data_IF_083017206267
#
_entry.id   IF_083017206267
#
_cell.length_a   1.000
_cell.length_b   1.000
_cell.length_c   1.000
_cell.angle_alpha   90.00
_cell.angle_beta   90.00
_cell.angle_gamma   90.00
#
_symmetry.space_group_name_H-M   'P 1'
#
loop_
_entity.id
_entity.type
_entity.pdbx_description
1 polymer ?
#
# COMPACT_ATOMS: atom_id res chain seq x y z
N UNK A 1 -21.74 2.62 3.24
CA UNK A 1 -20.62 2.21 2.35
C UNK A 1 -21.09 2.78 0.94
N UNK A 2 -19.72 4.16 1.13
CA UNK A 2 -19.73 5.26 0.16
C UNK A 2 -18.35 4.94 -0.74
N UNK A 3 -18.79 4.64 -2.05
CA UNK A 3 -17.18 3.91 -3.05
C UNK A 3 -16.40 5.65 -2.80
N UNK A 4 -17.09 6.61 -2.22
CA UNK A 4 -15.61 8.05 -1.90
C UNK A 4 -14.63 7.55 -1.25
N UNK A 5 -14.66 6.60 0.03
CA UNK A 5 -13.38 6.47 0.78
C UNK A 5 -12.45 6.09 -0.10
N UNK A 6 -12.27 5.68 -0.91
CA UNK A 6 -11.01 5.67 -1.92
C UNK A 6 -10.58 6.62 -2.38
N UNK A 7 -10.84 7.31 -3.10
CA UNK A 7 -10.31 8.59 -3.38
C UNK A 7 -9.34 9.52 -2.35
N UNK A 8 -10.30 9.81 -1.39
CA UNK A 8 -9.48 10.47 -0.04
C UNK A 8 -8.65 9.98 0.08
N UNK A 9 -8.43 8.20 0.45
CA UNK A 9 -7.03 7.86 0.63
C UNK A 9 -6.04 7.88 0.57
N UNK A 10 -6.02 7.40 -1.27
CA UNK A 10 -4.85 8.01 -2.15
C UNK A 10 -3.97 9.68 -1.94
N UNK A 11 -5.18 10.43 -1.48
CA UNK A 11 -4.55 11.75 -1.31
C UNK A 11 -4.06 11.69 -0.12
N UNK A 12 -4.46 11.14 1.09
CA UNK A 12 -3.50 11.29 2.16
C UNK A 12 -2.69 10.86 2.78
N UNK A 13 -2.12 9.54 1.57
CA UNK A 13 -1.48 9.23 1.43
C UNK A 13 -0.43 9.28 0.68
N UNK A 14 -0.28 10.44 -0.23
CA UNK A 14 0.20 11.03 -1.10
C UNK A 14 0.93 12.48 0.13
N UNK A 15 -0.32 12.94 0.68
CA UNK A 15 0.51 14.14 1.02
C UNK A 15 1.08 13.60 2.77
N UNK A 16 1.13 12.92 3.45
CA UNK A 16 1.27 12.96 4.87
C UNK A 16 2.74 11.57 5.33
N UNK A 17 3.67 12.23 5.28
CA UNK A 17 4.82 11.61 5.68
C UNK A 17 4.89 11.72 7.34
N UNK A 18 4.01 12.54 7.93
CA UNK A 18 4.10 12.68 9.37
C UNK A 18 3.71 11.66 10.32
N UNK A 19 1.95 11.87 10.02
CA UNK A 19 0.99 10.65 10.88
C UNK A 19 0.77 9.51 10.12
N UNK A 20 1.53 8.24 10.40
CA UNK A 20 1.75 7.10 10.06
C UNK A 20 0.82 6.30 10.39
N UNK A 21 0.31 6.46 11.78
CA UNK A 21 -0.72 5.66 12.72
C UNK A 21 -2.21 5.78 12.33
N UNK A 22 -2.49 7.31 11.49
CA UNK A 22 -3.61 7.75 11.51
C UNK A 22 -4.16 7.13 10.59
N UNK A 23 -2.88 6.96 9.11
CA UNK A 23 -3.24 6.30 7.92
C UNK A 23 -3.80 4.88 7.75
N UNK A 24 -3.23 4.32 8.87
CA UNK A 24 -2.98 2.71 9.53
C UNK A 24 -4.12 2.33 10.10
N UNK A 25 -4.76 3.30 10.78
CA UNK A 25 -6.14 2.83 11.40
C UNK A 25 -7.36 3.32 10.72
N UNK A 26 -6.96 4.26 9.48
CA UNK A 26 -8.09 4.62 8.26
C UNK A 26 -8.15 3.41 7.49
N UNK A 27 -6.72 2.49 7.23
CA UNK A 27 -6.75 1.46 6.39
C UNK A 27 -7.34 0.72 6.68
N UNK A 28 -6.95 0.30 8.66
CA UNK A 28 -7.76 -0.71 9.18
C UNK A 28 -9.26 -0.96 8.99
N UNK A 29 -9.94 0.67 9.25
CA UNK A 29 -11.28 0.55 9.74
C UNK A 29 -11.86 0.43 7.88
N UNK A 30 -11.01 0.34 6.76
CA UNK A 30 -11.27 0.47 5.11
C UNK A 30 -11.16 -0.87 5.15
N UNK A 31 -10.71 -1.91 5.78
CA UNK A 31 -10.66 -3.04 5.25
C UNK A 31 -11.70 -3.93 6.25
N UNK A 32 -12.11 -3.16 7.37
CA UNK A 32 -13.09 -3.85 8.40
C UNK A 32 -14.60 -3.17 7.65
N UNK A 33 -14.89 -2.21 7.02
CA UNK A 33 -16.03 -2.26 6.31
C UNK A 33 -15.62 -2.46 5.00
N UNK A 34 -15.10 -3.30 4.66
CA UNK A 34 -15.16 -3.77 3.13
C UNK A 34 -13.86 -5.04 3.09
N UNK A 35 -13.59 -6.26 3.00
CA UNK A 35 -12.65 -7.03 3.22
C UNK A 35 -11.68 -7.33 2.04
N UNK A 36 -12.56 -6.93 1.26
CA UNK A 36 -12.11 -7.70 -0.28
C UNK A 36 -11.85 -6.24 -1.28
N UNK A 37 -11.35 -5.44 -1.50
CA UNK A 37 -10.83 -4.03 -2.05
C UNK A 37 -9.60 -4.90 -2.29
N UNK A 38 -9.11 -4.99 -3.91
CA UNK A 38 -7.56 -4.80 -3.87
C UNK A 38 -6.67 -3.76 -3.98
N UNK A 39 -7.39 -2.44 -4.31
CA UNK A 39 -7.24 -1.12 -3.84
C UNK A 39 -6.72 -0.96 -2.93
N UNK A 40 -6.87 -1.87 -1.60
CA UNK A 40 -7.19 -1.22 -0.11
C UNK A 40 -5.58 -1.59 -0.01
N UNK A 41 -5.42 -2.97 -0.61
CA UNK A 41 -3.96 -4.01 -0.50
C UNK A 41 -3.08 -3.25 -0.54
N UNK A 42 -3.79 -2.49 -2.15
CA UNK A 42 -2.25 -2.07 -3.08
C UNK A 42 -1.74 -0.66 -2.42
N UNK A 43 -2.91 0.02 -1.61
CA UNK A 43 -2.36 1.72 -1.18
C UNK A 43 -2.09 1.04 0.83
N UNK A 44 -2.36 0.01 0.84
CA UNK A 44 -1.49 -0.46 2.17
C UNK A 44 -0.10 -1.12 1.83
N UNK A 45 -0.14 -1.48 1.00
CA UNK A 45 1.54 -1.87 0.33
C UNK A 45 2.59 -0.70 -0.01
N UNK A 46 2.11 -0.27 -0.81
CA UNK A 46 2.65 1.39 -1.23
C UNK A 46 2.97 2.31 0.31
N UNK A 47 2.19 2.25 1.12
CA UNK A 47 2.59 2.82 2.45
C UNK A 47 3.59 2.46 3.44
N UNK A 48 3.11 1.17 3.79
CA UNK A 48 4.81 0.34 3.83
C UNK A 48 5.90 0.59 2.87
N UNK A 49 6.13 0.77 1.90
CA UNK A 49 7.01 1.19 1.10
C UNK A 49 7.64 2.30 1.19
N UNK A 50 6.91 3.02 1.23
CA UNK A 50 6.90 4.63 1.61
C UNK A 50 8.04 4.80 2.55
N UNK A 51 7.38 3.97 3.87
CA UNK A 51 7.77 4.12 5.68
C UNK A 51 9.02 3.50 5.88
N UNK A 52 9.48 2.75 4.23
CA UNK A 52 10.83 2.07 4.65
C UNK A 52 10.81 0.99 5.16
N UNK A 53 9.33 -0.09 5.02
CA UNK A 53 8.92 -1.36 6.05
C UNK A 53 8.70 -2.23 4.49
N UNK A 54 9.71 -2.02 3.66
CA UNK A 54 9.38 -2.74 1.96
C UNK A 54 9.16 -4.25 2.18
N UNK A 55 9.28 -5.39 2.84
CA UNK A 55 9.28 -6.19 3.35
C UNK A 55 7.72 -6.73 3.68
N UNK A 56 6.61 -5.76 4.42
CA UNK A 56 5.10 -5.72 4.75
C UNK A 56 5.27 -5.17 3.64
N UNK A 57 5.63 -4.03 2.88
CA UNK A 57 4.64 -3.63 1.95
C UNK A 57 4.90 -4.93 1.02
N UNK A 58 5.38 -5.17 0.35
CA UNK A 58 5.82 -6.40 -0.37
C UNK A 58 4.70 -7.60 -0.35
N UNK A 59 4.42 -7.76 0.72
CA UNK A 59 3.51 -8.81 1.34
C UNK A 59 1.73 -8.16 1.14
N UNK A 60 1.20 -6.69 1.37
CA UNK A 60 0.14 -6.30 0.88
C UNK A 60 0.28 -6.34 -0.65
N UNK A 61 1.03 -5.82 -1.21
CA UNK A 61 1.11 -5.88 -2.98
C UNK A 61 0.98 -7.29 -3.57
N UNK A 62 1.04 -8.30 -2.96
CA UNK A 62 1.35 -9.96 -3.27
C UNK A 62 0.14 -10.02 -3.10
N UNK A 63 -0.64 -9.71 -1.81
CA UNK A 63 -2.06 -10.56 -1.43
C UNK A 63 -3.04 -9.57 -2.51
N UNK A 64 -2.74 -8.35 -3.06
CA UNK A 64 -3.55 -7.66 -4.11
C UNK A 64 -3.29 -8.50 -5.40
N UNK A 65 -2.50 -9.04 -5.36
CA UNK A 65 -1.94 -9.83 -7.25
C UNK A 65 -2.86 -11.37 -6.75
N UNK A 66 -2.94 -11.76 -5.45
CA UNK A 66 -3.78 -12.90 -5.26
C UNK A 66 -4.85 -12.45 -5.26
N UNK A 67 -5.29 -11.52 -5.52
CA UNK A 67 -6.72 -11.38 -5.66
C UNK A 67 -6.99 -10.74 -6.90
N UNK A 68 -6.11 -9.76 -7.63
CA UNK A 68 -6.57 -9.78 -8.99
C UNK A 68 -4.52 -9.49 -9.50
N UNK A 69 -4.66 -11.12 -10.57
CA UNK A 69 -2.85 -10.86 -11.15
C UNK A 69 -2.58 -9.83 -11.68
N UNK A 70 -3.56 -9.48 -12.74
CA UNK A 70 -3.46 -8.00 -13.37
C UNK A 70 -3.48 -7.04 -12.74
N UNK A 71 -3.71 -6.62 -11.40
CA UNK A 71 -3.69 -5.34 -10.88
C UNK A 71 -2.60 -4.33 -11.40
N UNK A 72 -2.32 -3.17 -12.08
CA UNK A 72 -1.04 -2.44 -12.70
C UNK A 72 -0.45 -1.70 -11.54
N UNK A 73 -1.46 -1.15 -10.37
CA UNK A 73 -0.91 -0.63 -9.05
C UNK A 73 -0.21 -1.70 -8.40
N UNK A 74 -0.69 -2.89 -8.10
CA UNK A 74 0.25 -3.84 -7.14
C UNK A 74 1.41 -4.10 -8.08
N UNK A 75 1.86 -4.27 -9.75
CA UNK A 75 2.70 -4.54 -9.98
C UNK A 75 3.87 -3.62 -10.14
N UNK A 76 3.44 -2.41 -10.61
CA UNK A 76 3.96 -1.33 -10.10
C UNK A 76 4.72 -1.22 -8.89
N UNK A 77 3.53 -0.94 -7.77
CA UNK A 77 4.45 -0.67 -6.24
C UNK A 77 4.92 -2.07 -5.96
N UNK A 78 5.58 -2.90 -6.31
CA UNK A 78 6.30 -4.33 -6.51
C UNK A 78 7.76 -4.06 -6.77
N UNK A 79 7.40 -3.21 -8.08
CA UNK A 79 8.96 -2.86 -8.80
C UNK A 79 9.37 -1.84 -7.99
N UNK A 80 8.38 -1.07 -7.74
CA UNK A 80 9.27 0.30 -6.60
C UNK A 80 9.71 -0.38 -5.78
N UNK A 81 8.87 -1.54 -4.58
CA UNK A 81 9.43 -2.38 -3.44
C UNK A 81 10.85 -2.56 -3.81
N UNK A 82 11.14 -3.60 -4.56
CA UNK A 82 12.14 -4.28 -5.22
C UNK A 82 13.17 -3.43 -5.54
N UNK A 83 12.90 -1.89 -6.50
CA UNK A 83 14.21 -1.29 -6.32
C UNK A 83 14.60 -0.48 -5.56
N UNK A 84 13.50 -0.05 -4.66
CA UNK A 84 13.83 0.40 -3.35
C UNK A 84 15.00 -0.72 -2.02
N UNK A 85 14.67 -1.67 -2.07
CA UNK A 85 15.19 -3.35 -1.78
C UNK A 85 16.60 -3.28 -1.89
N UNK A 86 16.83 -2.87 -3.46
CA UNK A 86 18.05 -3.40 -4.02
C UNK A 86 19.08 -1.94 -3.60
N UNK A 87 18.06 -0.22 -3.78
CA UNK A 87 19.00 0.38 -3.24
C UNK A 87 19.48 0.58 -1.67
N UNK A 88 18.70 -0.06 -0.59
CA UNK A 88 19.38 -0.42 0.79
C UNK A 88 20.25 -2.02 0.71
N UNK A 89 19.91 -2.69 -0.08
CA UNK A 89 20.95 -3.56 -0.33
C UNK A 89 22.31 -2.98 -0.62
N UNK A 90 22.86 -1.85 -1.75
CA UNK A 90 23.93 -1.27 -2.12
C UNK A 90 24.21 -0.38 -1.33
N UNK A 91 23.60 0.07 0.27
CA UNK A 91 24.17 1.06 1.04
C UNK A 91 24.71 0.56 2.15
N UNK A 92 25.79 -0.59 1.55
CA UNK A 92 26.81 -1.03 2.50
C UNK A 92 28.54 -0.33 2.09
#
# INVERSE_FOLDING_TARGET
CTPGANNNLAVILSMTTKDQEEVFDLLKKAIECGPQSTQAHCNMGLLFIKTGKLDRGIAFLEKALEMAPKNVDALEGLGYAYMKKGLFGKAS
#
